data_IF_679631952926
#
_entry.id   IF_679631952926
#
_cell.length_a   1.000
_cell.length_b   1.000
_cell.length_c   1.000
_cell.angle_alpha   90.00
_cell.angle_beta   90.00
_cell.angle_gamma   90.00
#
_symmetry.space_group_name_H-M   'P 1'
#
loop_
_entity.id
_entity.type
_entity.pdbx_description
1 polymer ?
#
# COMPACT_ATOMS: atom_id res chain seq x y z
N UNK A 1 -3.87 -23.54 22.97
CA UNK A 1 -2.54 -23.23 23.43
C UNK A 1 -2.18 -23.10 22.40
N UNK A 2 -1.63 -24.22 22.10
CA UNK A 2 -0.44 -24.37 21.05
C UNK A 2 -0.62 -24.15 19.90
N UNK A 3 -2.01 -24.57 19.24
CA UNK A 3 -2.92 -24.00 17.72
C UNK A 3 -2.30 -22.39 17.96
N UNK A 4 -2.45 -21.60 18.94
CA UNK A 4 -2.08 -20.09 18.56
C UNK A 4 -0.91 -19.68 18.44
N UNK A 5 -0.30 -20.38 19.37
CA UNK A 5 1.74 -20.58 19.34
C UNK A 5 2.40 -20.94 17.76
N UNK A 6 2.05 -22.01 17.39
CA UNK A 6 1.88 -22.52 16.07
C UNK A 6 1.84 -21.33 14.97
N UNK A 7 0.63 -20.67 14.92
CA UNK A 7 0.09 -19.95 14.15
C UNK A 7 0.85 -18.87 14.30
N UNK A 8 0.93 -18.01 15.64
CA UNK A 8 1.99 -16.83 15.58
C UNK A 8 3.12 -17.48 14.94
N UNK A 9 3.99 -18.39 15.28
CA UNK A 9 5.14 -18.42 14.83
C UNK A 9 5.24 -18.48 13.03
N UNK A 10 3.89 -19.25 12.71
CA UNK A 10 4.23 -19.08 11.19
C UNK A 10 4.17 -17.58 10.74
N UNK A 11 3.33 -16.74 11.55
CA UNK A 11 2.84 -15.37 11.00
C UNK A 11 4.01 -14.51 11.03
N UNK A 12 5.13 -15.00 12.00
CA UNK A 12 6.42 -14.35 12.15
C UNK A 12 7.13 -14.63 10.69
N UNK A 13 7.44 -15.78 10.69
CA UNK A 13 8.40 -16.84 9.53
C UNK A 13 7.79 -16.38 8.25
N UNK A 14 6.45 -15.70 7.69
CA UNK A 14 6.30 -15.22 6.78
C UNK A 14 6.58 -13.49 6.76
N UNK A 15 6.36 -13.12 8.00
CA UNK A 15 6.95 -11.64 7.95
C UNK A 15 8.02 -11.36 7.41
N UNK A 16 9.18 -12.01 8.05
CA UNK A 16 10.64 -12.67 7.98
C UNK A 16 10.91 -12.66 6.74
N UNK A 17 10.27 -13.70 5.73
CA UNK A 17 10.61 -13.99 4.73
C UNK A 17 10.28 -13.26 3.67
N UNK A 18 9.18 -12.16 3.62
CA UNK A 18 8.56 -11.25 2.95
C UNK A 18 9.65 -9.84 3.10
N UNK A 19 10.23 -9.59 3.93
CA UNK A 19 10.94 -8.41 4.21
C UNK A 19 12.04 -8.66 3.54
N UNK A 20 12.79 -10.18 3.88
CA UNK A 20 13.81 -10.47 3.26
C UNK A 20 13.87 -10.07 1.77
N UNK A 21 12.55 -10.94 1.25
CA UNK A 21 12.06 -11.15 -0.28
C UNK A 21 12.35 -9.43 -0.72
N UNK A 22 11.79 -8.61 0.07
CA UNK A 22 11.35 -7.18 -0.54
C UNK A 22 12.91 -6.89 -0.86
N UNK A 23 14.02 -7.06 0.53
CA UNK A 23 15.14 -6.20 0.34
C UNK A 23 15.84 -7.15 -0.69
N UNK A 24 15.81 -8.27 -1.07
CA UNK A 24 16.39 -8.67 -2.23
C UNK A 24 15.85 -8.04 -3.78
N UNK A 25 14.96 -8.76 -3.63
CA UNK A 25 13.67 -8.20 -5.00
C UNK A 25 13.49 -7.04 -5.60
N UNK A 26 12.99 -5.95 -4.15
CA UNK A 26 12.41 -5.03 -4.46
C UNK A 26 10.77 -4.77 -5.20
N UNK A 27 10.34 -3.68 -5.03
CA UNK A 27 9.31 -3.02 -6.01
C UNK A 27 9.48 -3.09 -7.49
N UNK A 28 8.62 -3.00 -8.32
CA UNK A 28 8.90 -3.08 -9.63
C UNK A 28 8.83 -1.31 -9.99
N UNK A 29 9.56 -0.56 -10.45
CA UNK A 29 9.88 0.36 -10.13
C UNK A 29 8.96 1.36 -11.30
N UNK A 30 8.22 2.52 -10.77
CA UNK A 30 7.30 3.27 -11.70
C UNK A 30 7.97 3.94 -13.19
N UNK A 31 9.20 3.92 -12.90
CA UNK A 31 10.20 4.46 -14.08
C UNK A 31 10.25 3.58 -15.52
N UNK A 32 10.16 2.47 -15.26
CA UNK A 32 9.81 1.09 -16.27
C UNK A 32 8.02 0.69 -16.37
N UNK A 33 7.51 1.62 -16.67
CA UNK A 33 6.02 0.94 -16.92
C UNK A 33 5.09 -0.03 -17.08
N UNK A 34 6.22 -0.31 -18.72
CA UNK A 34 5.82 -1.46 -19.74
C UNK A 34 5.86 -2.61 -19.45
N UNK A 35 6.93 -2.61 -18.47
CA UNK A 35 7.86 -3.94 -17.78
C UNK A 35 6.39 -4.75 -17.09
N UNK A 36 6.24 -5.64 -17.61
CA UNK A 36 5.01 -7.17 -17.28
C UNK A 36 5.19 -7.30 -16.02
N UNK A 37 5.90 -7.11 -15.08
CA UNK A 37 6.16 -7.24 -13.39
C UNK A 37 5.44 -5.89 -12.90
N UNK A 38 5.82 -4.83 -13.28
CA UNK A 38 4.95 -3.48 -12.87
C UNK A 38 3.38 -3.72 -13.62
N UNK A 39 3.41 -3.92 -14.69
CA UNK A 39 2.04 -4.06 -15.01
C UNK A 39 0.70 -5.27 -13.91
N UNK A 40 1.37 -6.16 -13.75
CA UNK A 40 0.87 -7.28 -13.06
C UNK A 40 1.05 -6.82 -11.58
N UNK A 41 1.61 -6.07 -11.38
CA UNK A 41 1.77 -5.50 -9.27
C UNK A 41 0.15 -5.62 -8.95
N UNK A 42 -0.09 -5.81 -7.82
CA UNK A 42 -1.60 -5.64 -7.19
C UNK A 42 -1.85 -4.12 -7.00
N UNK A 43 -0.83 -3.49 -6.62
CA UNK A 43 -0.90 -1.73 -6.55
C UNK A 43 -1.57 -1.27 -8.05
N UNK A 44 -1.04 -0.77 -8.79
CA UNK A 44 -0.90 -0.67 -10.16
C UNK A 44 -2.59 -1.44 -10.98
N UNK A 45 -2.80 -3.23 -10.43
CA UNK A 45 -3.70 -3.20 -10.70
C UNK A 45 -4.90 -2.78 -9.85
N UNK A 46 -5.28 -2.83 -8.92
CA UNK A 46 -6.33 -1.96 -7.92
C UNK A 46 -6.30 -0.31 -8.38
N UNK A 47 -5.04 0.61 -8.71
CA UNK A 47 -5.31 1.66 -8.72
C UNK A 47 -5.92 1.69 -10.83
N UNK A 48 -5.43 0.56 -11.84
CA UNK A 48 -6.08 0.68 -12.92
C UNK A 48 -7.85 0.23 -12.60
N UNK A 49 -8.09 -0.63 -12.27
CA UNK A 49 -9.34 -0.92 -11.77
C UNK A 49 -10.44 0.57 -11.30
N UNK A 50 -9.70 0.63 -10.22
CA UNK A 50 -10.53 2.55 -9.56
C UNK A 50 -10.65 2.93 -10.44
N UNK A 51 -9.69 3.42 -11.39
CA UNK A 51 -9.54 4.47 -12.34
C UNK A 51 -10.54 4.52 -13.51
N UNK A 52 -10.88 2.92 -13.58
CA UNK A 52 -11.92 2.44 -14.52
C UNK A 52 -13.45 2.62 -14.14
N UNK A 53 -13.65 2.16 -13.24
CA UNK A 53 -14.99 2.11 -12.86
C UNK A 53 -15.37 3.29 -12.02
N UNK A 54 -14.19 4.27 -11.69
CA UNK A 54 -14.75 5.53 -11.14
C UNK A 54 -15.95 6.19 -11.25
N UNK A 55 -15.40 6.78 -12.58
CA UNK A 55 -16.68 7.10 -14.06
C UNK A 55 -18.50 7.19 -13.16
N UNK A 56 -18.54 5.69 -13.05
CA UNK A 56 -19.76 4.97 -12.87
C UNK A 56 -20.23 5.25 -11.30
N UNK A 57 -19.73 5.88 -10.72
CA UNK A 57 -19.64 6.12 -9.35
C UNK A 57 -19.89 7.89 -8.93
N UNK A 58 -19.58 8.39 -10.23
CA UNK A 58 -19.61 9.99 -9.83
C UNK A 58 -21.38 10.52 -10.37
N UNK A 59 -22.03 11.49 -9.29
CA UNK A 59 -22.96 12.17 -9.44
C UNK A 59 -22.95 13.72 -9.22
N UNK A 60 -24.10 14.50 -10.10
CA UNK A 60 -24.15 15.82 -9.28
C UNK A 60 -24.66 16.39 -8.06
N UNK A 61 -25.41 15.27 -7.45
CA UNK A 61 -25.92 15.76 -6.25
C UNK A 61 -24.63 15.11 -5.16
N UNK A 62 -24.06 15.92 -4.47
CA UNK A 62 -23.24 15.48 -3.54
C UNK A 62 -23.41 14.61 -2.13
N UNK A 63 -24.52 14.37 -1.96
CA UNK A 63 -25.23 13.04 -0.95
C UNK A 63 -25.13 12.19 -1.24
N UNK A 64 -25.62 11.67 -2.77
CA UNK A 64 -25.71 10.23 -3.63
C UNK A 64 -24.41 10.41 -4.32
N UNK A 65 -23.29 11.24 -4.70
CA UNK A 65 -21.72 11.24 -5.16
C UNK A 65 -21.00 10.59 -3.57
N UNK A 66 -21.52 10.79 -2.26
CA UNK A 66 -20.67 10.01 -1.27
C UNK A 66 -20.77 8.67 -0.98
N UNK A 67 -22.13 8.61 -0.93
CA UNK A 67 -23.29 6.91 -1.22
C UNK A 67 -22.55 6.33 -2.05
N UNK A 68 -22.37 6.43 -3.46
CA UNK A 68 -21.51 5.86 -4.46
C UNK A 68 -19.95 5.82 -4.25
N UNK A 69 -19.37 6.91 -3.28
CA UNK A 69 -18.21 6.66 -3.12
C UNK A 69 -17.82 5.43 -2.49
N UNK A 70 -19.19 5.30 -1.47
CA UNK A 70 -18.53 4.57 -0.14
C UNK A 70 -19.01 3.03 -1.01
N UNK A 71 -19.60 2.87 -2.19
CA UNK A 71 -19.83 1.51 -3.15
C UNK A 71 -18.80 1.58 -3.68
N UNK A 72 -18.23 2.62 -4.28
CA UNK A 72 -16.52 2.15 -5.19
C UNK A 72 -15.78 1.40 -4.24
N UNK A 73 -15.59 2.47 -2.89
CA UNK A 73 -14.70 1.72 -1.82
C UNK A 73 -14.64 0.19 -1.33
N UNK A 74 -16.28 0.14 -1.26
CA UNK A 74 -16.33 -1.50 -1.04
C UNK A 74 -16.20 -2.26 -2.09
N UNK A 75 -16.57 -2.36 -3.45
CA UNK A 75 -16.27 -2.88 -4.62
C UNK A 75 -14.83 -2.84 -4.83
N UNK A 76 -14.03 -2.02 -4.91
CA UNK A 76 -12.34 -1.83 -4.88
C UNK A 76 -12.02 -3.21 -3.71
N UNK A 77 -12.40 -3.04 -2.29
CA UNK A 77 -11.66 -3.65 -1.36
C UNK A 77 -12.28 -5.24 -1.40
N UNK A 78 -13.49 -5.38 -1.96
CA UNK A 78 -14.15 -6.84 -1.67
C UNK A 78 -13.72 -7.17 -3.32
N UNK A 79 -13.48 -7.03 -4.35
CA UNK A 79 -12.78 -7.39 -5.52
C UNK A 79 -11.28 -7.91 -5.24
N UNK A 80 -10.27 -7.53 -4.91
CA UNK A 80 -9.12 -7.72 -4.54
C UNK A 80 -8.63 -8.59 -3.67
N UNK A 81 -9.95 -8.39 -2.34
CA UNK A 81 -9.30 -8.92 -0.81
C UNK A 81 -10.38 -10.68 -1.19
N UNK A 82 -11.60 -10.78 -2.20
CA UNK A 82 -12.28 -12.00 -1.79
C UNK A 82 -11.57 -13.43 -2.44
N UNK A 83 -11.23 -12.87 -3.83
CA UNK A 83 -10.35 -13.98 -4.23
C UNK A 83 -8.87 -14.83 -3.35
N UNK A 84 -8.17 -13.69 -2.65
CA UNK A 84 -7.93 -14.03 -1.82
C UNK A 84 -7.63 -14.91 -0.39
N UNK A 85 -8.60 -14.23 -0.28
CA UNK A 85 -9.48 -15.35 1.25
C UNK A 85 -10.30 -16.42 0.83
N UNK A 86 -10.95 -16.39 -0.50
CA UNK A 86 -11.05 -18.04 -1.04
C UNK A 86 -10.58 -18.62 -1.23
N UNK A 87 -9.73 -18.19 -1.56
CA UNK A 87 -7.81 -19.14 -2.32
C UNK A 87 -7.34 -19.92 -1.25
N UNK A 88 -7.36 -18.79 -0.33
CA UNK A 88 -6.57 -19.33 1.33
C UNK A 88 -7.12 -20.13 1.78
N UNK A 89 -8.52 -20.19 1.56
CA UNK A 89 -9.37 -20.74 2.48
C UNK A 89 -9.62 -22.22 1.90
N UNK A 90 -9.31 -22.14 0.65
CA UNK A 90 -9.58 -23.62 -0.09
C UNK A 90 -7.95 -24.23 -0.23
N UNK A 91 -7.27 -23.56 0.02
CA UNK A 91 -5.78 -24.01 0.48
C UNK A 91 -5.62 -25.05 2.00
N UNK A 92 -6.29 -24.24 2.76
CA UNK A 92 -6.77 -24.56 4.11
C UNK A 92 -7.53 -25.47 4.14
N UNK A 93 -8.44 -25.82 3.56
CA UNK A 93 -9.49 -26.56 3.79
C UNK A 93 -9.13 -28.02 3.23
N UNK A 94 -9.05 -28.23 1.67
CA UNK A 94 -8.77 -29.05 0.82
C UNK A 94 -6.85 -29.81 0.46
N UNK A 95 -6.47 -29.03 1.21
CA UNK A 95 -5.30 -29.42 1.20
C UNK A 95 -4.69 -30.44 2.36
N UNK A 96 -3.82 -31.38 2.07
CA UNK A 96 -3.22 -32.40 3.39
C UNK A 96 -2.38 -30.88 4.17
N UNK A 97 -2.47 -31.38 5.35
CA UNK A 97 -1.71 -30.45 6.80
C UNK A 97 -0.41 -30.19 6.34
N UNK A 98 0.42 -31.40 5.95
CA UNK A 98 1.89 -30.71 5.52
C UNK A 98 2.00 -30.05 4.32
N UNK A 99 1.22 -30.30 2.99
CA UNK A 99 1.13 -29.47 2.03
C UNK A 99 1.07 -28.53 2.45
N UNK A 100 -0.15 -28.32 2.84
CA UNK A 100 -0.55 -27.12 3.14
C UNK A 100 0.12 -25.90 3.91
N UNK A 101 0.67 -26.41 5.04
CA UNK A 101 1.41 -25.38 5.26
C UNK A 101 2.80 -24.55 4.88
N UNK A 102 3.27 -25.63 3.83
CA UNK A 102 4.22 -25.08 2.77
C UNK A 102 3.96 -24.48 1.83
N UNK A 103 2.80 -24.50 1.39
CA UNK A 103 1.74 -23.97 -0.09
C UNK A 103 1.18 -22.46 0.32
N UNK A 104 0.19 -22.87 1.80
CA UNK A 104 -0.12 -21.45 1.72
C UNK A 104 1.14 -20.60 2.70
N UNK A 105 2.10 -21.07 2.99
CA UNK A 105 3.54 -20.19 3.62
C UNK A 105 4.03 -19.44 2.36
N UNK A 106 3.85 -19.67 1.48
CA UNK A 106 4.71 -19.68 0.30
C UNK A 106 4.27 -18.75 -0.65
N UNK A 107 2.77 -18.91 -0.93
CA UNK A 107 2.01 -18.17 -1.39
C UNK A 107 1.47 -16.67 -0.34
N UNK A 108 1.63 -16.56 0.86
CA UNK A 108 1.35 -15.54 2.19
C UNK A 108 2.91 -15.04 1.96
N UNK A 109 4.26 -15.29 1.82
CA UNK A 109 5.17 -14.68 1.90
C UNK A 109 5.31 -14.06 0.54
N UNK A 110 4.96 -14.04 -0.41
CA UNK A 110 4.61 -13.14 -1.70
C UNK A 110 3.21 -12.57 -1.75
N UNK A 111 2.58 -12.73 -1.18
CA UNK A 111 1.27 -11.74 -0.99
C UNK A 111 1.43 -10.92 -0.23
N UNK A 112 2.04 -11.31 1.17
CA UNK A 112 2.59 -10.06 2.28
C UNK A 112 3.71 -9.48 1.45
N UNK A 113 4.77 -9.84 0.72
CA UNK A 113 5.82 -8.85 0.08
C UNK A 113 5.21 -7.87 -0.80
N UNK A 114 3.96 -7.97 -1.33
CA UNK A 114 3.59 -7.37 -2.31
C UNK A 114 2.77 -6.32 -1.83
N UNK A 115 2.39 -5.83 -0.46
CA UNK A 115 1.70 -5.04 0.52
C UNK A 115 2.90 -4.19 0.86
N UNK A 116 4.46 -4.33 0.69
CA UNK A 116 5.29 -3.80 1.67
C UNK A 116 6.19 -3.46 -0.14
N UNK A 117 6.84 -2.27 0.93
CA UNK A 117 7.98 -1.62 0.11
C UNK A 117 8.77 -1.11 0.65
N UNK A 118 9.85 -1.21 0.67
CA UNK A 118 11.04 -1.13 1.87
C UNK A 118 12.67 -0.64 0.81
N UNK A 119 13.05 -1.95 0.03
CA UNK A 119 14.29 -1.51 -1.05
C UNK A 119 13.60 -0.81 -1.60
N UNK A 120 12.82 -0.46 -2.83
CA UNK A 120 12.91 1.08 -3.87
C UNK A 120 12.43 2.07 -3.30
N UNK A 121 11.69 2.33 -1.88
CA UNK A 121 11.57 3.48 -1.13
C UNK A 121 13.44 3.81 -0.68
N UNK A 122 13.95 2.66 -0.05
CA UNK A 122 15.49 3.10 0.15
C UNK A 122 16.44 3.43 -0.50
N UNK A 123 15.85 2.87 -1.88
CA UNK A 123 17.13 3.42 -3.27
C UNK A 123 16.69 5.17 -3.24
N UNK A 124 14.96 5.27 -3.54
CA UNK A 124 14.67 6.83 -3.73
C UNK A 124 15.14 7.47 -2.88
N UNK A 125 15.23 7.11 -1.42
CA UNK A 125 15.83 7.99 -0.29
C UNK A 125 17.35 8.28 -0.44
N UNK A 126 18.08 7.13 -0.64
CA UNK A 126 19.50 7.57 -0.97
C UNK A 126 19.58 8.14 -2.59
N UNK A 127 18.97 8.29 -3.59
CA UNK A 127 19.14 8.64 -4.67
C UNK A 127 18.86 10.22 -4.80
N UNK A 128 17.59 10.74 -3.82
CA UNK A 128 17.49 12.14 -3.32
C UNK A 128 18.15 12.54 -2.67
N UNK A 129 18.79 12.02 -1.61
CA UNK A 129 19.27 12.46 -0.94
C UNK A 129 21.46 12.96 -1.35
N UNK A 130 20.97 11.92 -2.15
CA UNK A 130 23.01 12.07 -3.26
C UNK A 130 22.34 13.33 -4.14
N UNK A 131 21.34 13.76 -4.56
CA UNK A 131 21.01 14.70 -5.81
C UNK A 131 20.75 16.29 -4.64
N UNK A 132 20.60 16.15 -3.55
CA UNK A 132 20.43 17.16 -2.79
C UNK A 132 22.34 17.19 -2.71
N UNK A 133 22.86 16.24 -1.76
CA UNK A 133 24.37 16.82 -2.09
C UNK A 133 24.68 17.64 -3.36
N UNK A 134 24.56 17.20 -4.43
CA UNK A 134 25.07 17.69 -5.56
C UNK A 134 24.50 18.69 -6.48
N UNK A 135 23.77 19.15 -5.67
CA UNK A 135 22.71 20.14 -5.61
C UNK A 135 22.13 20.33 -7.31
N UNK A 136 21.89 19.40 -7.37
CA UNK A 136 21.15 18.50 -8.52
C UNK A 136 19.65 19.13 -8.31
N UNK A 137 19.21 19.91 -8.68
CA UNK A 137 17.98 20.25 -8.13
C UNK A 137 16.75 19.72 -9.09
N UNK A 138 17.16 19.50 -10.78
CA UNK A 138 16.29 18.47 -11.42
C UNK A 138 16.27 16.96 -11.39
N UNK A 139 17.25 16.32 -10.54
CA UNK A 139 17.38 15.04 -10.09
C UNK A 139 16.73 15.09 -8.68
N UNK A 140 16.42 15.90 -8.14
CA UNK A 140 15.74 15.67 -6.86
C UNK A 140 14.05 15.97 -6.89
N UNK A 141 14.08 16.92 -8.11
CA UNK A 141 12.64 16.67 -8.58
C UNK A 141 11.90 15.66 -8.96
N UNK A 142 12.56 14.46 -9.70
CA UNK A 142 12.20 13.39 -9.73
C UNK A 142 11.90 12.64 -8.34
N UNK A 143 12.24 12.75 -7.40
CA UNK A 143 11.58 12.34 -6.11
C UNK A 143 10.71 12.92 -5.04
N UNK A 144 10.48 13.98 -5.89
CA UNK A 144 8.99 15.23 -5.08
C UNK A 144 7.51 14.54 -5.53
N UNK A 145 7.47 13.67 -6.82
CA UNK A 145 5.94 13.12 -6.69
C UNK A 145 5.48 12.55 -6.21
N UNK A 146 6.08 12.30 -4.68
CA UNK A 146 5.95 11.39 -3.24
C UNK A 146 5.62 12.70 -2.55
N UNK A 147 5.64 13.88 -2.55
CA UNK A 147 5.09 15.10 -1.74
C UNK A 147 3.96 15.30 -2.68
N UNK A 148 2.39 15.49 -2.23
CA UNK A 148 1.75 16.71 -2.01
C UNK A 148 1.78 18.14 -2.44
N UNK A 149 3.12 18.61 -1.96
CA UNK A 149 3.45 19.62 -2.40
C UNK A 149 3.88 20.18 -4.07
N UNK A 150 3.34 20.94 -4.79
CA UNK A 150 3.78 21.22 -6.32
C UNK A 150 5.04 21.97 -6.09
N UNK A 151 6.04 20.59 -6.90
CA UNK A 151 7.43 20.61 -6.74
C UNK A 151 8.24 22.00 -7.38
N UNK A 152 7.08 22.47 -8.57
CA UNK A 152 7.89 23.90 -9.45
C UNK A 152 8.57 24.76 -8.69
N UNK A 153 8.38 25.20 -7.41
CA UNK A 153 9.00 26.43 -7.06
C UNK A 153 9.71 26.11 -5.65
N UNK A 154 10.06 25.31 -5.55
CA UNK A 154 10.87 24.90 -4.08
C UNK A 154 12.15 24.65 -4.27
N UNK A 155 12.78 25.70 -3.09
CA UNK A 155 14.18 25.39 -3.32
C UNK A 155 14.83 23.98 -2.93
N UNK A 156 16.06 23.79 -3.05
CA UNK A 156 16.67 22.63 -2.45
C UNK A 156 16.22 21.83 -1.41
N UNK A 157 16.45 23.19 0.32
CA UNK A 157 16.17 22.82 1.45
C UNK A 157 14.66 21.99 1.67
N UNK A 158 13.60 23.16 0.96
CA UNK A 158 12.02 23.13 1.14
C UNK A 158 12.00 21.37 0.16
N UNK A 159 12.47 20.98 -0.86
CA UNK A 159 12.47 19.73 -1.75
C UNK A 159 12.82 18.27 -0.73
N UNK A 160 14.07 18.81 -0.33
CA UNK A 160 14.86 17.94 1.14
C UNK A 160 13.71 17.79 2.37
N UNK A 161 12.83 18.60 2.64
CA UNK A 161 12.04 18.76 3.71
C UNK A 161 11.08 17.84 2.64
N UNK A 162 10.35 17.90 1.78
CA UNK A 162 9.38 16.92 0.79
C UNK A 162 9.92 15.77 0.73
N UNK A 163 10.74 15.49 0.72
CA UNK A 163 11.19 14.16 0.28
C UNK A 163 11.29 13.50 1.77
N UNK A 164 11.86 14.11 2.87
CA UNK A 164 11.61 13.69 4.17
C UNK A 164 10.12 13.19 5.04
N UNK A 165 9.27 13.94 4.31
CA UNK A 165 7.87 13.87 4.94
C UNK A 165 7.57 13.08 4.23
N UNK A 166 7.45 12.80 3.17
CA UNK A 166 6.62 11.65 1.96
C UNK A 166 7.57 9.94 2.51
N UNK A 167 9.05 10.56 3.14
CA UNK A 167 9.28 9.11 3.46
C UNK A 167 9.13 8.82 4.91
N UNK A 168 8.28 9.37 5.90
CA UNK A 168 7.94 9.72 6.86
C UNK A 168 6.55 9.19 7.01
N UNK A 169 5.71 9.13 6.12
CA UNK A 169 4.43 9.20 5.67
C UNK A 169 4.80 7.60 5.40
N UNK A 170 5.56 7.03 4.19
CA UNK A 170 5.71 6.15 3.73
C UNK A 170 5.96 4.89 4.43
N UNK A 171 6.78 4.90 5.96
CA UNK A 171 7.17 4.02 6.59
C UNK A 171 5.99 3.84 7.32
N UNK A 172 4.65 4.60 7.52
CA UNK A 172 3.49 3.95 7.88
C UNK A 172 2.31 3.17 6.52
N UNK A 173 2.24 4.03 5.75
CA UNK A 173 1.95 3.61 4.40
C UNK A 173 2.08 2.09 4.05
N UNK A 174 3.43 2.14 3.38
CA UNK A 174 4.14 0.84 2.86
C UNK A 174 4.98 -0.13 3.61
N UNK A 175 4.95 -0.24 5.40
CA UNK A 175 5.53 -0.90 6.13
C UNK A 175 4.67 -1.24 7.26
N UNK A 176 4.46 -0.51 8.15
CA UNK A 176 4.65 -0.38 9.55
C UNK A 176 2.67 -1.00 9.24
N UNK A 177 2.00 -0.49 8.59
CA UNK A 177 0.40 -0.80 8.52
C UNK A 177 -0.16 -1.66 8.22
N UNK A 178 0.63 -2.22 6.50
CA UNK A 178 0.05 -3.75 6.22
C UNK A 178 0.69 -4.77 7.10
N UNK A 179 2.05 -4.08 7.86
CA UNK A 179 2.09 -5.47 8.61
C UNK A 179 1.62 -5.87 9.88
N UNK A 180 1.14 -4.73 10.52
CA UNK A 180 0.21 -4.47 11.43
C UNK A 180 -1.08 -5.20 10.74
N UNK A 181 -1.75 -4.83 9.87
CA UNK A 181 -2.92 -5.67 9.45
C UNK A 181 -2.52 -7.47 8.98
N UNK A 182 -1.73 -7.41 8.34
CA UNK A 182 -1.49 -8.64 8.49
C UNK A 182 -1.07 -9.72 9.59
N UNK A 183 -0.82 -9.09 11.06
CA UNK A 183 -0.43 -9.36 12.06
C UNK A 183 -1.97 -10.02 12.93
N UNK A 184 -2.77 -8.86 12.60
CA UNK A 184 -4.46 -9.02 13.29
C UNK A 184 -5.14 -10.07 12.36
N UNK A 185 -5.48 -9.47 11.15
CA UNK A 185 -6.33 -10.16 10.22
C UNK A 185 -5.53 -10.97 9.23
N UNK A 186 -4.67 -10.94 9.12
CA UNK A 186 -3.90 -12.40 8.25
C UNK A 186 -3.34 -12.13 6.59
N UNK A 187 -3.13 -12.36 6.01
CA UNK A 187 -3.02 -12.03 4.54
C UNK A 187 -3.52 -11.28 4.08
N UNK A 188 -5.22 -11.59 3.98
CA UNK A 188 -6.74 -10.84 3.54
C UNK A 188 -6.45 -9.24 3.94
N UNK A 189 -6.30 -9.41 5.31
CA UNK A 189 -6.02 -8.41 6.00
C UNK A 189 -4.80 -7.32 5.50
N UNK A 190 -3.90 -7.36 5.05
CA UNK A 190 -2.78 -6.73 4.07
C UNK A 190 -3.15 -6.40 3.49
N UNK A 191 -3.56 -7.42 2.19
CA UNK A 191 -4.52 -7.02 1.21
C UNK A 191 -5.52 -6.05 1.13
N UNK A 192 -6.32 -6.02 1.79
CA UNK A 192 -7.16 -5.10 2.12
C UNK A 192 -6.73 -3.74 2.99
N UNK A 193 -5.97 -3.56 3.33
CA UNK A 193 -4.96 -2.30 3.91
C UNK A 193 -4.39 -1.81 2.70
N UNK A 194 -3.90 -2.94 1.71
CA UNK A 194 -3.18 -2.31 0.69
C UNK A 194 -4.26 -1.52 -0.51
N UNK A 195 -5.21 -2.06 -0.61
CA UNK A 195 -6.36 -1.44 -1.70
C UNK A 195 -7.12 -0.54 -1.06
N UNK A 196 -7.23 -0.54 0.69
CA UNK A 196 -7.66 0.89 1.02
C UNK A 196 -6.61 2.07 0.62
N UNK A 197 -5.73 2.08 0.77
CA UNK A 197 -4.12 3.01 0.79
C UNK A 197 -3.90 3.33 -1.05
N UNK A 198 -3.94 2.32 -1.86
CA UNK A 198 -4.47 2.95 -3.08
C UNK A 198 -5.49 3.41 -3.44
N UNK A 199 -7.15 3.27 -2.78
CA UNK A 199 -8.38 4.28 -3.45
C UNK A 199 -7.84 5.76 -2.73
N UNK A 200 -7.13 5.49 -1.54
CA UNK A 200 -7.11 6.90 -0.60
C UNK A 200 -5.99 7.61 -1.80
N UNK A 201 -5.16 6.51 -2.34
CA UNK A 201 -3.94 7.40 -3.28
C UNK A 201 -4.34 7.45 -4.83
N UNK A 202 -5.60 7.69 -5.05
CA UNK A 202 -6.26 7.51 -6.51
C UNK A 202 -7.08 8.78 -6.38
N UNK A 203 -8.59 8.40 -4.93
CA UNK A 203 -9.85 9.36 -4.99
C UNK A 203 -9.41 10.09 -3.53
N UNK A 204 -8.65 9.65 -2.81
CA UNK A 204 -9.29 10.92 -1.51
C UNK A 204 -8.64 11.89 -1.65
N UNK A 205 -8.15 12.83 -2.99
CA UNK A 205 -8.27 13.65 -2.54
C UNK A 205 -8.88 14.92 -2.59
N UNK A 206 -8.62 16.16 -1.64
CA UNK A 206 -9.48 17.40 -1.14
C UNK A 206 -9.95 18.03 -2.74
N UNK A 207 -9.48 17.48 -3.82
CA UNK A 207 -10.15 18.15 -4.81
C UNK A 207 -11.77 18.67 -5.51
N UNK A 208 -12.09 19.45 -6.35
CA UNK A 208 -13.42 19.72 -6.42
C UNK A 208 -14.25 18.19 -6.86
N UNK A 209 -13.53 17.70 -8.04
CA UNK A 209 -13.63 16.15 -8.75
C UNK A 209 -13.92 14.97 -7.42
N UNK A 210 -13.21 15.00 -6.39
CA UNK A 210 -12.73 13.80 -5.62
C UNK A 210 -13.67 13.97 -4.32
N UNK A 211 -13.47 15.31 -3.83
CA UNK A 211 -14.75 15.74 -2.49
C UNK A 211 -15.29 14.54 -1.70
N UNK A 212 -16.36 14.38 -2.84
CA UNK A 212 -17.38 13.72 -2.42
C UNK A 212 -17.24 11.80 -2.99
N UNK A 213 -16.72 11.84 -4.19
CA UNK A 213 -16.22 10.81 -4.24
C UNK A 213 -15.04 10.33 -3.43
N UNK A 214 -14.60 10.42 -2.98
CA UNK A 214 -13.04 10.15 -1.86
C UNK A 214 -13.06 10.23 -1.23
N UNK A 215 -14.45 10.81 -0.32
CA UNK A 215 -14.41 11.25 1.28
C UNK A 215 -14.72 9.70 1.80
N UNK A 216 -15.17 8.58 1.48
CA UNK A 216 -15.26 7.01 2.37
C UNK A 216 -14.06 6.57 2.42
N UNK A 217 -12.79 6.64 1.05
CA UNK A 217 -11.87 6.19 0.94
C UNK A 217 -10.75 6.81 1.96
N UNK A 218 -10.45 8.33 2.06
CA UNK A 218 -9.76 9.07 2.74
C UNK A 218 -10.34 8.91 4.34
N UNK A 219 -11.10 8.87 4.62
CA UNK A 219 -11.74 8.45 5.98
C UNK A 219 -11.55 6.97 6.45
N UNK A 220 -11.44 6.25 5.73
CA UNK A 220 -11.60 4.70 5.99
C UNK A 220 -9.52 4.86 5.91
N UNK A 221 -9.02 5.34 5.21
CA UNK A 221 -7.57 5.09 5.40
C UNK A 221 -6.96 5.64 6.71
N UNK A 222 -7.63 7.09 6.71
CA UNK A 222 -7.12 7.00 8.21
C UNK A 222 -7.77 6.29 8.99
N UNK A 223 -8.85 5.94 9.11
CA UNK A 223 -9.11 5.27 10.25
C UNK A 223 -8.28 3.86 10.41
N UNK A 224 -7.71 3.25 9.56
CA UNK A 224 -6.88 2.07 9.28
C UNK A 224 -5.47 2.34 10.03
N UNK A 225 -4.72 3.52 9.53
CA UNK A 225 -3.84 4.51 9.99
C UNK A 225 -3.69 4.89 11.37
N UNK A 226 -4.99 4.89 12.10
CA UNK A 226 -4.66 5.67 13.53
C UNK A 226 -3.83 4.87 14.60
N UNK A 227 -3.93 3.57 14.58
CA UNK A 227 -3.05 2.93 15.59
C UNK A 227 -1.32 2.76 15.05
N UNK A 228 -1.23 2.64 13.56
CA UNK A 228 -0.21 2.68 13.28
C UNK A 228 1.04 3.68 13.61
N UNK A 229 0.21 4.97 13.26
CA UNK A 229 0.85 6.71 13.32
C UNK A 229 0.70 7.13 14.33
N UNK A 230 0.27 6.14 15.72
CA UNK A 230 0.37 6.84 17.20
C UNK A 230 1.42 5.94 17.73
N UNK A 231 1.39 4.62 16.99
CA UNK A 231 2.72 3.80 17.75
C UNK A 231 3.97 4.38 16.99
N UNK A 232 4.12 4.60 16.26
CA UNK A 232 5.05 5.20 15.57
C UNK A 232 5.79 7.41 16.45
N UNK A 233 4.88 7.65 16.55
CA UNK A 233 4.97 9.35 16.77
C UNK A 233 5.28 8.86 18.44
N UNK A 234 5.02 8.10 19.11
CA UNK A 234 5.24 7.58 20.82
C UNK A 234 6.78 7.31 20.61
N UNK A 235 7.44 6.93 19.79
CA UNK A 235 9.47 6.46 19.49
C UNK A 235 10.05 7.42 18.65
N UNK A 236 9.52 8.72 18.61
CA UNK A 236 10.11 10.31 17.96
C UNK A 236 10.07 10.95 19.16
#
# INVERSE_FOLDING_TARGET
MELNLINALVAIVITVLAILLDLVLGDPSPNYPDKWVFKLHPTVLMGKFTKNIEPFFKNADAKMEKFLGILLGLTVIVTFTSPIFIGLWAIYTFIPFCINLVVYGFISVILVKMTICIKLETDWAKAAAKAIDESNLPEVKKYSHFSRRESKDLNGVQMGSAVIESMSENLIDFKLSPMMSFAIFGVTGAIAFRAINTLDGMVGFKTKEHINTGWFSANLDNFVNFIPTRLTSLRL
#
